data_IF_938327902825
#
_entry.id   IF_938327902825
#
_cell.length_a   1.000
_cell.length_b   1.000
_cell.length_c   1.000
_cell.angle_alpha   90.00
_cell.angle_beta   90.00
_cell.angle_gamma   90.00
#
_symmetry.space_group_name_H-M   'P 1'
#
loop_
_entity.id
_entity.type
_entity.pdbx_description
1 polymer ?
#
# COMPACT_ATOMS: atom_id res chain seq x y z
N UNK A 1 -1.77 15.14 -1.63
CA UNK A 1 -2.40 14.51 -2.74
C UNK A 1 -2.42 13.08 -3.15
N UNK A 2 -3.52 12.51 -3.43
CA UNK A 2 -3.57 10.78 -3.91
C UNK A 2 -2.73 10.50 -5.10
N UNK A 3 -2.74 11.55 -5.85
CA UNK A 3 -2.11 11.39 -7.04
C UNK A 3 -0.20 11.70 -6.92
N UNK A 4 0.30 12.55 -6.01
CA UNK A 4 1.48 12.35 -5.74
C UNK A 4 1.98 11.36 -4.73
N UNK A 5 0.80 10.63 -4.06
CA UNK A 5 1.55 9.46 -3.59
C UNK A 5 1.52 8.29 -4.01
N UNK A 6 1.04 7.85 -5.33
CA UNK A 6 0.91 7.12 -5.36
C UNK A 6 2.25 7.29 -6.56
N UNK A 7 2.80 8.51 -6.93
CA UNK A 7 3.23 8.46 -7.72
C UNK A 7 4.73 8.29 -7.17
N UNK A 8 5.08 8.73 -5.80
CA UNK A 8 6.54 8.54 -4.95
C UNK A 8 6.00 7.14 -4.77
N UNK A 9 5.26 6.40 -4.03
CA UNK A 9 5.15 5.34 -4.22
C UNK A 9 5.23 3.97 -5.21
N UNK A 10 5.48 4.73 -6.68
CA UNK A 10 6.32 3.79 -7.66
C UNK A 10 7.81 4.00 -7.60
N UNK A 11 7.71 4.86 -7.39
CA UNK A 11 9.43 4.81 -6.58
C UNK A 11 10.31 4.47 -5.56
N UNK A 12 9.27 4.01 -4.67
CA UNK A 12 9.93 3.79 -3.66
C UNK A 12 9.32 1.74 -4.38
N UNK A 13 8.86 1.65 -4.62
CA UNK A 13 8.02 0.52 -5.21
C UNK A 13 9.33 -0.29 -5.93
N UNK A 14 9.90 0.48 -7.03
CA UNK A 14 10.92 0.22 -7.78
C UNK A 14 12.15 0.21 -7.29
N UNK A 15 12.34 0.45 -6.05
CA UNK A 15 13.70 1.03 -5.02
C UNK A 15 13.74 -0.39 -4.09
N UNK A 16 12.50 -0.65 -3.59
CA UNK A 16 12.27 -2.12 -3.24
C UNK A 16 12.45 -3.14 -4.01
N UNK A 17 11.72 -2.94 -5.22
CA UNK A 17 12.25 -4.35 -6.20
C UNK A 17 13.63 -4.77 -6.14
N UNK A 18 14.31 -3.55 -6.90
CA UNK A 18 15.95 -3.51 -7.33
C UNK A 18 16.40 -4.44 -6.16
N UNK A 19 16.25 -3.81 -4.81
CA UNK A 19 16.75 -4.21 -3.56
C UNK A 19 16.86 -5.66 -3.49
N UNK A 20 15.21 -6.01 -3.39
CA UNK A 20 15.04 -7.71 -3.23
C UNK A 20 15.52 -8.44 -4.21
N UNK A 21 15.56 -8.20 -5.53
CA UNK A 21 16.57 -8.96 -6.71
C UNK A 21 17.80 -9.04 -6.40
N UNK A 22 18.00 -8.18 -5.78
CA UNK A 22 19.68 -7.73 -5.74
C UNK A 22 19.58 -8.66 -4.76
N UNK A 23 19.26 -8.82 -3.32
CA UNK A 23 19.10 -9.96 -2.45
C UNK A 23 19.21 -11.37 -2.77
N UNK A 24 18.07 -11.15 -3.74
CA UNK A 24 18.00 -12.83 -4.35
C UNK A 24 18.49 -13.34 -5.14
N UNK A 25 19.49 -12.15 -6.19
CA UNK A 25 20.20 -13.07 -7.39
C UNK A 25 21.76 -13.41 -6.31
N UNK A 26 21.93 -12.86 -4.64
CA UNK A 26 23.24 -12.95 -4.19
C UNK A 26 22.82 -14.36 -3.22
N UNK A 27 21.81 -14.57 -3.14
CA UNK A 27 21.58 -15.94 -1.93
C UNK A 27 21.62 -16.82 -3.30
N UNK A 28 20.49 -16.84 -4.17
CA UNK A 28 20.96 -17.92 -5.99
C UNK A 28 22.40 -18.02 -6.04
N UNK A 29 23.14 -17.10 -6.09
CA UNK A 29 24.86 -17.71 -6.22
C UNK A 29 25.38 -17.97 -5.33
N UNK A 30 24.95 -17.64 -4.13
CA UNK A 30 25.74 -18.34 -2.95
C UNK A 30 25.32 -19.65 -2.50
N UNK A 31 24.20 -20.03 -2.80
CA UNK A 31 23.49 -21.23 -1.85
C UNK A 31 23.44 -22.14 -3.74
N UNK A 32 23.98 -21.48 -4.58
CA UNK A 32 23.49 -22.62 -6.16
C UNK A 32 22.52 -23.14 -6.50
N UNK A 33 21.42 -22.23 -6.13
CA UNK A 33 19.81 -22.54 -6.18
C UNK A 33 19.75 -23.26 -7.45
N UNK A 34 18.98 -24.28 -7.91
CA UNK A 34 18.89 -25.08 -8.93
C UNK A 34 18.00 -24.25 -10.33
N UNK A 35 18.71 -24.23 -11.48
CA UNK A 35 18.29 -23.09 -12.06
C UNK A 35 17.34 -23.53 -12.88
N UNK A 36 15.65 -23.70 -13.05
CA UNK A 36 15.00 -24.11 -13.98
C UNK A 36 15.60 -24.07 -15.75
N UNK A 37 15.55 -25.36 -16.01
CA UNK A 37 15.87 -25.79 -17.36
C UNK A 37 14.97 -25.29 -18.38
N UNK A 38 13.85 -24.87 -18.36
CA UNK A 38 12.73 -24.79 -19.29
C UNK A 38 13.27 -23.50 -20.30
N UNK A 39 13.75 -23.84 -21.08
CA UNK A 39 13.78 -22.83 -22.41
C UNK A 39 12.80 -22.68 -22.79
N UNK A 40 11.92 -21.26 -22.65
CA UNK A 40 11.07 -21.01 -23.65
C UNK A 40 11.30 -20.48 -24.53
N UNK A 41 10.72 -20.63 -25.66
CA UNK A 41 10.61 -20.09 -26.95
C UNK A 41 10.17 -18.69 -27.14
N UNK A 42 10.26 -17.89 -28.19
CA UNK A 42 9.93 -16.16 -27.87
C UNK A 42 8.61 -15.91 -28.17
N UNK A 43 8.54 -17.26 -28.81
CA UNK A 43 6.55 -17.46 -29.02
C UNK A 43 5.68 -17.80 -27.64
N UNK A 44 6.38 -18.68 -26.85
CA UNK A 44 5.35 -19.30 -25.74
C UNK A 44 5.87 -17.63 -24.70
N UNK A 45 7.03 -17.11 -24.81
CA UNK A 45 6.62 -15.70 -23.86
C UNK A 45 5.55 -14.90 -23.91
N UNK A 46 5.99 -14.19 -25.91
CA UNK A 46 4.66 -13.02 -25.98
C UNK A 46 3.09 -14.00 -25.78
N UNK A 47 2.49 -15.21 -26.25
CA UNK A 47 1.87 -15.51 -25.62
C UNK A 47 1.58 -15.27 -24.07
N UNK A 48 2.37 -15.82 -23.04
CA UNK A 48 2.44 -15.55 -21.70
C UNK A 48 1.90 -14.25 -21.79
N UNK A 49 2.40 -12.89 -22.12
CA UNK A 49 2.51 -11.63 -22.32
C UNK A 49 1.21 -11.23 -22.88
N UNK A 50 0.70 -11.67 -24.31
CA UNK A 50 -0.72 -11.74 -24.35
C UNK A 50 -2.01 -11.89 -23.22
N UNK A 51 -1.62 -13.29 -22.82
CA UNK A 51 -2.44 -13.74 -21.47
C UNK A 51 -2.51 -12.55 -20.90
N UNK A 52 -1.45 -12.53 -20.55
CA UNK A 52 -1.25 -11.60 -19.19
C UNK A 52 -1.91 -9.97 -18.83
N UNK A 53 -2.02 -9.18 -20.68
CA UNK A 53 -2.75 -8.13 -20.63
C UNK A 53 -3.93 -7.40 -19.83
N UNK A 54 -4.98 -8.69 -19.95
CA UNK A 54 -6.13 -8.29 -18.95
C UNK A 54 -6.01 -8.01 -18.10
N UNK A 55 -5.16 -8.27 -17.17
CA UNK A 55 -4.85 -8.13 -15.79
C UNK A 55 -3.85 -7.11 -15.53
N UNK A 56 -2.90 -7.22 -16.84
CA UNK A 56 -1.93 -6.07 -16.09
C UNK A 56 -3.11 -4.61 -16.70
N UNK A 57 -4.15 -5.04 -17.53
CA UNK A 57 -5.05 -3.71 -17.19
C UNK A 57 -5.70 -3.06 -16.15
N UNK A 58 -5.92 -3.59 -15.14
CA UNK A 58 -5.84 -2.94 -13.73
C UNK A 58 -5.73 -1.80 -13.17
N UNK A 59 -4.16 -1.91 -12.87
CA UNK A 59 -3.18 -0.93 -12.67
C UNK A 59 -3.35 0.25 -13.29
N UNK A 60 -3.01 -0.21 -14.63
CA UNK A 60 -3.09 0.87 -16.02
C UNK A 60 -4.57 1.79 -15.96
N UNK A 61 -5.79 1.00 -15.79
CA UNK A 61 -7.12 1.99 -15.33
C UNK A 61 -6.78 2.27 -14.24
N UNK A 62 -6.50 2.01 -12.76
CA UNK A 62 -6.29 2.94 -11.62
C UNK A 62 -5.45 4.02 -11.53
N UNK A 63 -4.12 3.47 -12.06
CA UNK A 63 -2.82 5.29 -12.42
C UNK A 63 -3.32 6.09 -13.82
N UNK A 64 -3.89 5.34 -14.60
CA UNK A 64 -4.74 6.42 -15.86
C UNK A 64 -5.40 7.38 -15.43
N UNK A 65 -6.21 6.63 -14.90
CA UNK A 65 -7.76 7.42 -14.59
C UNK A 65 -6.98 8.66 -13.21
N UNK A 66 -6.25 7.98 -12.33
CA UNK A 66 -6.09 9.29 -11.35
C UNK A 66 -5.25 9.99 -12.54
N UNK A 67 -3.99 9.82 -13.17
CA UNK A 67 -2.54 10.88 -13.37
C UNK A 67 -3.45 11.74 -14.21
N UNK A 68 -4.52 11.01 -15.44
CA UNK A 68 -4.98 11.94 -16.32
C UNK A 68 -6.04 12.86 -15.95
N UNK A 69 -6.38 12.95 -14.38
CA UNK A 69 -7.01 13.39 -13.69
C UNK A 69 -8.70 13.33 -14.01
N UNK A 70 -8.79 12.77 -14.66
CA UNK A 70 -10.86 12.15 -15.70
C UNK A 70 -11.41 11.61 -14.32
N UNK A 71 -10.80 11.16 -13.35
CA UNK A 71 -11.19 10.45 -12.17
C UNK A 71 -10.95 10.03 -10.83
N UNK A 72 -10.92 10.15 -9.69
CA UNK A 72 -10.75 10.25 -8.52
C UNK A 72 -10.25 8.98 -8.45
N UNK A 73 -9.73 8.83 -7.18
CA UNK A 73 -8.94 7.93 -6.98
C UNK A 73 -10.02 6.25 -6.84
N UNK A 74 -11.62 6.98 -5.79
CA UNK A 74 -12.78 5.88 -5.70
C UNK A 74 -13.55 5.57 -6.95
N UNK A 75 -13.42 6.24 -7.96
CA UNK A 75 -13.82 6.35 -9.19
C UNK A 75 -13.39 5.37 -10.25
N UNK A 76 -11.77 5.79 -9.91
CA UNK A 76 -10.79 4.34 -10.57
C UNK A 76 -10.77 3.04 -10.29
N UNK A 77 -11.00 3.08 -8.70
CA UNK A 77 -11.41 1.70 -8.12
C UNK A 77 -12.43 1.04 -8.44
N UNK A 78 -13.45 1.93 -8.53
CA UNK A 78 -14.67 1.16 -9.23
C UNK A 78 -14.64 0.90 -10.39
N UNK A 79 -13.82 1.69 -11.18
CA UNK A 79 -14.14 0.87 -13.17
C UNK A 79 -13.07 -0.03 -12.85
N UNK A 80 -11.81 -0.20 -12.21
CA UNK A 80 -11.39 -1.39 -11.69
C UNK A 80 -12.04 -2.75 -11.67
N UNK A 81 -13.16 -2.44 -10.78
CA UNK A 81 -13.45 -3.57 -9.85
C UNK A 81 -14.50 -4.24 -11.02
N UNK A 82 -15.09 -3.37 -11.73
CA UNK A 82 -16.09 -3.37 -13.07
C UNK A 82 -14.92 -4.24 -14.05
N UNK A 83 -13.83 -3.37 -14.51
CA UNK A 83 -12.98 -4.36 -15.37
C UNK A 83 -12.73 -5.70 -15.03
N UNK A 84 -12.11 -5.83 -13.90
CA UNK A 84 -11.43 -7.12 -13.28
C UNK A 84 -12.52 -8.27 -13.37
N UNK A 85 -13.94 -7.70 -13.19
CA UNK A 85 -15.33 -9.30 -13.11
C UNK A 85 -15.51 -9.51 -14.66
N UNK A 86 -15.48 -8.09 -15.43
CA UNK A 86 -15.43 -8.71 -16.85
C UNK A 86 -14.41 -9.42 -17.57
N UNK A 87 -13.22 -9.18 -17.04
CA UNK A 87 -11.70 -10.00 -17.26
C UNK A 87 -12.29 -11.52 -16.21
N UNK A 88 -12.47 -12.04 -15.21
CA UNK A 88 -12.65 -12.46 -15.35
C UNK A 88 -13.39 -13.45 -15.63
N UNK A 89 -14.90 -12.88 -15.75
CA UNK A 89 -15.96 -13.66 -16.26
C UNK A 89 -15.62 -14.15 -17.58
N UNK A 90 -15.05 -13.61 -18.72
CA UNK A 90 -15.35 -13.56 -20.01
C UNK A 90 -14.31 -13.99 -20.69
N UNK A 91 -13.69 -13.17 -20.39
CA UNK A 91 -11.77 -13.02 -20.95
C UNK A 91 -11.47 -14.27 -20.54
N UNK A 92 -10.99 -14.46 -19.01
CA UNK A 92 -10.40 -15.72 -18.65
C UNK A 92 -11.04 -16.90 -17.98
N UNK A 93 -12.31 -16.67 -18.31
CA UNK A 93 -13.64 -17.74 -17.40
C UNK A 93 -13.15 -18.51 -16.46
N UNK A 94 -12.72 -18.13 -15.53
CA UNK A 94 -12.11 -18.67 -14.29
C UNK A 94 -13.21 -18.27 -13.26
N UNK A 95 -13.86 -17.15 -13.61
CA UNK A 95 -15.20 -16.73 -12.50
C UNK A 95 -16.70 -16.98 -12.80
N UNK A 96 -17.39 -17.65 -11.85
CA UNK A 96 -18.84 -17.48 -12.72
C UNK A 96 -19.93 -16.71 -11.43
N UNK A 97 -20.54 -16.08 -11.89
CA UNK A 97 -21.70 -15.34 -11.36
C UNK A 97 -22.05 -15.84 -9.98
N UNK A 98 -22.41 -16.93 -9.76
CA UNK A 98 -22.33 -17.65 -8.76
C UNK A 98 -21.76 -16.99 -7.22
N UNK A 99 -20.28 -17.04 -7.93
CA UNK A 99 -18.97 -17.15 -7.32
C UNK A 99 -18.90 -15.47 -6.65
N UNK A 100 -19.24 -14.40 -7.93
CA UNK A 100 -19.55 -13.34 -7.11
C UNK A 100 -20.23 -12.67 -5.98
N UNK A 101 -21.28 -13.35 -6.04
CA UNK A 101 -21.69 -13.17 -4.31
C UNK A 101 -21.26 -13.37 -3.38
N UNK A 102 -20.48 -14.75 -2.80
CA UNK A 102 -19.27 -14.83 -1.56
C UNK A 102 -18.37 -13.63 -1.65
N UNK A 103 -18.10 -13.31 -2.96
CA UNK A 103 -16.77 -12.82 -3.10
C UNK A 103 -17.07 -10.94 -2.52
N UNK A 104 -18.13 -10.78 -3.19
CA UNK A 104 -18.98 -9.46 -2.80
C UNK A 104 -19.10 -9.37 -0.83
N UNK A 105 -19.74 -10.38 -0.53
CA UNK A 105 -19.39 -10.77 1.06
C UNK A 105 -18.63 -10.43 1.45
N UNK A 106 -17.28 -11.18 1.04
CA UNK A 106 -15.85 -11.21 2.00
C UNK A 106 -15.75 -10.06 1.44
N UNK A 107 -15.54 -9.13 0.53
CA UNK A 107 -15.15 -7.61 0.52
C UNK A 107 -16.28 -6.82 1.14
N UNK A 108 -17.53 -6.85 1.56
CA UNK A 108 -18.51 -5.97 2.24
C UNK A 108 -17.72 -6.05 3.91
N UNK A 109 -17.46 -7.64 4.42
CA UNK A 109 -17.15 -7.95 5.67
C UNK A 109 -15.35 -7.04 5.75
N UNK A 110 -14.70 -7.16 4.49
CA UNK A 110 -13.35 -6.52 5.14
C UNK A 110 -13.79 -4.86 4.98
N UNK A 111 -14.48 -3.93 4.31
CA UNK A 111 -14.63 -3.01 4.32
C UNK A 111 -15.39 -2.69 5.99
N UNK A 112 -16.39 -3.55 5.89
CA UNK A 112 -16.92 -3.38 7.05
C UNK A 112 -16.30 -3.60 8.42
N UNK A 113 -14.52 -4.42 8.33
CA UNK A 113 -13.73 -4.03 9.44
C UNK A 113 -12.94 -3.23 9.58
N UNK A 114 -12.89 -2.45 8.02
CA UNK A 114 -11.73 -1.51 8.15
C UNK A 114 -12.43 -0.26 8.20
N UNK A 115 -13.85 0.15 7.98
CA UNK A 115 -15.07 1.45 8.53
C UNK A 115 -14.94 1.50 9.85
N UNK A 116 -14.86 0.27 10.67
CA UNK A 116 -14.86 0.15 12.33
C UNK A 116 -13.28 0.32 12.84
N UNK A 117 -12.68 -0.07 12.27
CA UNK A 117 -11.28 0.21 12.52
C UNK A 117 -10.85 2.24 12.44
N UNK A 118 -11.14 2.91 11.53
CA UNK A 118 -11.17 3.69 11.27
C UNK A 118 -12.24 4.80 12.27
N UNK A 119 -13.33 4.69 12.14
CA UNK A 119 -14.26 4.88 13.27
C UNK A 119 -14.02 4.89 14.59
N UNK A 120 -13.36 4.09 14.90
CA UNK A 120 -12.60 3.87 16.55
C UNK A 120 -11.44 4.40 16.66
N UNK A 121 -10.46 4.58 15.59
CA UNK A 121 -9.75 5.60 15.90
C UNK A 121 -9.46 6.96 15.63
N UNK A 122 -10.46 7.27 14.67
CA UNK A 122 -11.34 8.72 14.84
C UNK A 122 -11.52 9.03 16.35
N UNK A 123 -12.37 8.49 16.77
CA UNK A 123 -12.51 8.52 18.56
C UNK A 123 -11.24 8.67 19.43
N UNK A 124 -10.50 7.59 19.33
CA UNK A 124 -9.37 7.51 20.01
C UNK A 124 -8.86 8.89 19.59
N UNK A 125 -8.44 9.45 18.70
CA UNK A 125 -7.70 10.45 17.92
C UNK A 125 -8.45 11.67 18.42
N UNK A 126 -9.63 11.99 18.42
CA UNK A 126 -10.28 13.01 18.94
C UNK A 126 -10.34 13.04 20.67
N UNK A 127 -10.59 12.23 21.57
CA UNK A 127 -9.67 12.09 22.82
C UNK A 127 -8.35 12.34 23.32
N UNK A 128 -7.54 11.65 22.27
CA UNK A 128 -5.84 12.07 22.63
C UNK A 128 -5.67 13.45 22.19
N UNK A 129 -6.44 14.05 21.15
CA UNK A 129 -5.85 15.39 21.11
C UNK A 129 -6.61 16.42 22.21
N UNK A 130 -8.20 16.03 22.48
CA UNK A 130 -8.74 17.02 23.50
C UNK A 130 -8.12 16.79 24.72
N UNK A 131 -7.20 15.47 25.25
CA UNK A 131 -6.66 15.59 26.17
C UNK A 131 -5.68 16.43 26.80
N UNK A 132 -4.68 17.01 25.71
CA UNK A 132 -3.81 17.76 25.58
C UNK A 132 -2.84 16.80 25.38
N UNK A 133 -2.59 15.44 25.61
CA UNK A 133 -1.63 14.61 25.07
C UNK A 133 -0.73 14.51 23.61
N UNK A 134 -1.66 14.76 22.86
CA UNK A 134 -0.64 15.31 21.48
C UNK A 134 -0.15 16.17 21.33
N UNK A 135 -0.09 17.33 22.26
CA UNK A 135 0.83 18.28 22.54
C UNK A 135 2.12 18.08 23.64
N UNK A 136 1.71 17.49 24.62
CA UNK A 136 2.36 17.17 25.39
C UNK A 136 3.65 15.38 24.94
N UNK A 137 3.38 15.23 23.80
CA UNK A 137 3.67 14.54 23.28
C UNK A 137 5.18 15.23 22.16
N UNK A 138 4.17 16.28 21.72
CA UNK A 138 5.01 17.25 20.72
C UNK A 138 5.87 17.96 21.20
N UNK A 139 5.79 18.47 22.66
CA UNK A 139 7.20 19.61 23.52
C UNK A 139 8.33 18.53 24.43
N UNK A 140 7.71 17.07 24.35
CA UNK A 140 8.66 15.81 24.81
C UNK A 140 9.50 15.89 24.03
N UNK A 141 9.02 14.85 22.34
CA UNK A 141 10.00 15.05 21.25
C UNK A 141 10.88 16.56 21.18
N UNK A 142 10.35 17.52 21.21
CA UNK A 142 10.48 18.99 20.70
C UNK A 142 11.69 19.51 21.58
N UNK A 143 11.62 19.19 22.57
CA UNK A 143 12.82 18.85 23.75
C UNK A 143 13.75 18.15 23.85
N UNK A 144 13.67 16.61 23.30
CA UNK A 144 15.04 15.97 23.27
C UNK A 144 15.87 16.34 21.71
N UNK A 145 15.41 17.73 21.41
CA UNK A 145 16.09 18.06 20.32
C UNK A 145 16.42 17.22 18.56
N UNK A 146 15.57 16.09 18.36
CA UNK A 146 15.89 15.09 17.79
C UNK A 146 15.71 15.41 16.60
N UNK A 147 16.74 15.08 15.45
CA UNK A 147 16.95 15.38 14.26
C UNK A 147 15.86 14.76 13.18
N UNK A 148 15.18 15.74 12.37
CA UNK A 148 14.14 14.73 11.75
C UNK A 148 14.43 13.15 10.85
N UNK A 149 15.63 13.25 10.59
CA UNK A 149 16.48 11.79 10.30
C UNK A 149 15.96 10.54 11.48
N UNK A 150 16.68 11.06 12.45
CA UNK A 150 16.06 10.17 13.77
C UNK A 150 15.33 9.70 14.30
N UNK A 151 13.90 10.77 14.13
CA UNK A 151 12.45 10.71 14.64
C UNK A 151 12.14 9.50 13.46
N UNK A 152 12.24 9.23 12.25
CA UNK A 152 11.99 8.78 10.84
C UNK A 152 12.53 7.74 11.04
N UNK A 153 13.73 7.49 11.77
CA UNK A 153 14.27 5.96 11.81
C UNK A 153 13.49 5.33 12.98
N UNK A 154 13.41 5.90 14.49
CA UNK A 154 12.64 5.52 15.53
C UNK A 154 11.51 5.02 15.05
N UNK A 155 10.80 6.11 14.00
CA UNK A 155 9.02 5.51 13.51
C UNK A 155 9.44 4.24 12.90
N UNK A 156 10.32 4.29 12.31
CA UNK A 156 9.97 2.82 11.21
C UNK A 156 10.63 1.69 11.96
N UNK A 157 11.45 1.82 13.09
CA UNK A 157 11.77 0.66 14.14
C UNK A 157 10.47 0.51 14.92
N UNK A 158 9.21 1.41 15.20
CA UNK A 158 7.87 1.10 15.93
C UNK A 158 7.26 0.54 14.87
N UNK A 159 7.17 0.76 13.42
CA UNK A 159 6.55 0.25 12.31
C UNK A 159 6.31 -0.98 12.21
N UNK A 160 7.93 -0.92 12.15
CA UNK A 160 8.77 -2.89 12.09
C UNK A 160 8.06 -3.59 12.79
N UNK A 161 7.88 -3.38 14.25
CA UNK A 161 7.44 -3.94 15.38
C UNK A 161 5.78 -4.51 15.54
N UNK A 162 5.56 -2.91 15.22
CA UNK A 162 3.79 -3.11 15.03
C UNK A 162 3.30 -4.60 13.80
N UNK A 163 4.37 -3.84 12.71
CA UNK A 163 4.15 -4.71 11.39
C UNK A 163 4.48 -6.04 11.51
N UNK A 164 5.05 -6.73 12.78
CA UNK A 164 5.12 -8.23 12.87
C UNK A 164 4.04 -8.88 13.35
N UNK A 165 2.62 -8.37 13.53
CA UNK A 165 1.50 -8.70 14.02
C UNK A 165 0.37 -7.86 14.05
N UNK A 166 0.20 -6.73 13.58
CA UNK A 166 -0.73 -5.62 12.80
C UNK A 166 -0.53 -6.10 11.28
N UNK A 167 -1.87 -5.44 11.17
CA UNK A 167 -1.98 -5.19 9.44
C UNK A 167 -1.99 -4.17 9.32
N UNK A 168 -0.88 -3.38 8.31
CA UNK A 168 -0.43 -2.44 8.04
C UNK A 168 -1.81 -1.35 7.48
N UNK A 169 -2.84 -1.29 6.97
CA UNK A 169 -3.84 -0.20 7.70
C UNK A 169 -4.02 -0.12 8.69
N UNK A 170 -4.64 -1.00 9.44
CA UNK A 170 -4.82 -0.74 11.00
C UNK A 170 -3.40 -0.21 11.62
N UNK A 171 -2.45 -0.42 11.59
CA UNK A 171 -0.97 0.84 12.01
C UNK A 171 -1.24 2.47 11.59
N UNK A 172 -1.57 2.16 10.37
CA UNK A 172 -1.50 3.56 9.77
C UNK A 172 -2.78 3.98 10.62
N UNK A 173 -4.09 3.66 10.13
CA UNK A 173 -4.58 5.10 11.10
C UNK A 173 -4.67 4.92 12.83
N UNK A 174 -4.05 3.42 13.55
CA UNK A 174 -3.89 4.07 14.86
C UNK A 174 -2.83 5.18 14.93
N UNK A 175 -1.51 5.20 14.24
CA UNK A 175 -0.28 5.57 14.14
C UNK A 175 -0.12 6.86 13.95
N UNK A 176 -0.68 7.09 12.46
CA UNK A 176 -0.64 8.51 11.97
C UNK A 176 -0.96 9.55 12.50
N UNK A 177 -2.65 9.59 13.41
CA UNK A 177 -3.23 10.61 14.67
C UNK A 177 -1.94 11.03 15.46
N UNK A 178 -1.45 9.64 15.87
CA UNK A 178 -0.40 10.20 17.33
C UNK A 178 0.94 11.15 16.53
N UNK A 179 1.11 10.49 15.37
CA UNK A 179 2.95 10.54 15.01
C UNK A 179 2.92 12.17 14.10
N UNK A 180 2.02 12.15 13.17
CA UNK A 180 1.49 12.96 12.39
C UNK A 180 2.11 14.65 13.21
N UNK A 181 1.56 14.87 14.13
CA UNK A 181 1.43 16.44 15.01
C UNK A 181 3.25 16.95 15.39
N UNK A 182 3.73 15.65 15.33
CA UNK A 182 5.07 15.44 15.96
C UNK A 182 5.73 15.71 14.86
N UNK A 183 5.97 14.61 13.48
CA UNK A 183 6.51 14.79 12.14
C UNK A 183 6.21 16.37 11.73
N UNK A 184 4.85 17.27 11.56
CA UNK A 184 4.31 18.47 11.52
C UNK A 184 5.47 19.42 12.04
N UNK A 185 5.70 19.32 13.03
CA UNK A 185 6.18 20.27 14.05
C UNK A 185 7.71 20.51 13.90
N UNK A 186 8.13 19.21 13.49
CA UNK A 186 9.60 19.09 12.98
C UNK A 186 9.81 19.53 11.26
N UNK A 187 8.64 19.82 10.41
CA UNK A 187 8.70 20.41 9.47
C UNK A 187 8.82 19.47 8.36
N UNK A 188 8.60 18.02 8.76
CA UNK A 188 8.71 16.88 7.74
C UNK A 188 7.44 17.04 6.77
N UNK A 189 7.63 17.04 5.69
CA UNK A 189 6.65 16.79 4.82
C UNK A 189 5.85 15.86 4.94
N UNK A 190 4.44 16.01 4.34
CA UNK A 190 3.46 15.22 4.54
C UNK A 190 3.73 13.89 3.36
N UNK A 191 4.40 14.43 2.53
CA UNK A 191 4.64 13.11 1.36
C UNK A 191 5.46 12.36 1.39
N UNK A 192 6.69 12.61 2.12
CA UNK A 192 7.70 12.04 2.78
C UNK A 192 7.05 11.26 3.89
N UNK A 193 6.61 11.62 4.94
CA UNK A 193 6.12 10.81 6.14
C UNK A 193 5.40 9.75 5.85
N UNK A 194 4.42 10.07 4.38
CA UNK A 194 3.30 8.50 4.80
C UNK A 194 3.77 7.76 3.61
N UNK A 195 5.33 7.99 3.31
CA UNK A 195 5.61 6.94 2.11
C UNK A 195 7.10 6.58 3.27
#
# INVERSE_FOLDING_TARGET
SVGNMFKQGMLVGVTIMVVLMTEVLFFARKEKWPKQEVKRTPAEIFKVFLDAIPALMTPIIILGGIYSGMLTATESAAVAVVWAAIAGLFIYKELTFKELIPILKDSAKSSAMILFIIASSTAFSWVFTFSGASQALVDTVVAMNLNSMLFCFVVAIILLIFGTFMEGTAIAVLLVPVLWPIAQSMGIDVIHFGM
#
